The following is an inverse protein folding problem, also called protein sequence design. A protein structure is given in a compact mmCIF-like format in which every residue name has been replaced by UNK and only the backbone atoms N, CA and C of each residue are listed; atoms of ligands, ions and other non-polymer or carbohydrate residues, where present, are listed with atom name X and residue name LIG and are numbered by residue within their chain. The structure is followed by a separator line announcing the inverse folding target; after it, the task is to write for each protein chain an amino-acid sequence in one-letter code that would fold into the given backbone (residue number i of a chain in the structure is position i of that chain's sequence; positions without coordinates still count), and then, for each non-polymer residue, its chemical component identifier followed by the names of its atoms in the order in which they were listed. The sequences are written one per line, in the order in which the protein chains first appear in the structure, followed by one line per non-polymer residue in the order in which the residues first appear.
data_IF_338992341388
#
_entry.id   IF_338992341388
#
_cell.length_a   1.000
_cell.length_b   1.000
_cell.length_c   1.000
_cell.angle_alpha   90.00
_cell.angle_beta   90.00
_cell.angle_gamma   90.00
#
_symmetry.space_group_name_H-M   'P 1'
#
loop_
_entity.id
_entity.type
_entity.pdbx_description
1 polymer ?
#
# COMPACT_ATOMS: atom_id res chain seq x y z
N UNK A 1 18.71 20.94 19.05
CA UNK A 1 19.75 20.00 18.28
C UNK A 1 19.32 19.25 18.32
N UNK A 2 19.31 18.70 16.54
CA UNK A 2 19.60 17.45 16.23
C UNK A 2 20.25 16.27 16.69
N UNK A 3 18.77 15.19 16.66
CA UNK A 3 19.66 14.02 17.16
C UNK A 3 20.72 13.17 16.00
N UNK A 4 21.94 12.89 16.63
CA UNK A 4 22.52 12.49 15.85
C UNK A 4 22.42 10.96 15.21
N UNK A 5 22.56 11.02 13.84
CA UNK A 5 22.17 8.93 13.43
C UNK A 5 22.41 8.11 14.56
N UNK A 6 23.93 8.56 15.16
CA UNK A 6 24.42 7.23 16.27
C UNK A 6 23.52 7.10 17.42
N UNK A 7 22.96 8.40 17.87
CA UNK A 7 22.14 8.38 19.28
C UNK A 7 20.49 7.82 18.81
N UNK A 8 20.40 8.21 17.44
CA UNK A 8 19.05 7.18 17.27
C UNK A 8 19.33 5.69 17.29
N UNK A 9 20.44 5.59 16.51
CA UNK A 9 21.13 3.92 16.69
C UNK A 9 21.05 3.31 17.36
N UNK A 10 21.99 4.05 19.01
CA UNK A 10 21.83 3.08 20.13
C UNK A 10 20.49 3.12 20.72
N UNK A 11 19.62 4.10 20.74
CA UNK A 11 18.24 4.45 21.23
C UNK A 11 17.70 2.89 20.40
N UNK A 12 17.47 2.44 18.93
CA UNK A 12 16.76 1.55 18.77
C UNK A 12 17.44 0.35 19.22
N UNK A 13 18.99 0.00 19.17
CA UNK A 13 19.56 -1.37 19.79
C UNK A 13 18.88 -1.54 21.37
N UNK A 14 18.80 -0.47 22.29
CA UNK A 14 18.49 -0.93 23.07
C UNK A 14 16.79 -0.90 23.30
N UNK A 15 16.00 -0.65 22.50
CA UNK A 15 14.37 -1.33 21.90
C UNK A 15 14.46 -2.22 21.34
N UNK A 16 15.15 -2.54 20.71
CA UNK A 16 15.10 -4.24 19.70
C UNK A 16 15.68 -5.18 21.24
N UNK A 17 16.47 -4.74 22.09
CA UNK A 17 16.39 -5.82 22.78
C UNK A 17 15.89 -5.83 24.20
N UNK A 18 15.13 -5.11 24.69
CA UNK A 18 14.23 -4.98 25.54
C UNK A 18 12.68 -4.74 25.54
N UNK A 19 12.03 -4.52 23.94
CA UNK A 19 10.89 -4.34 23.76
C UNK A 19 10.13 -5.29 23.02
N UNK A 20 8.92 -5.35 24.19
CA UNK A 20 8.43 -7.09 23.68
C UNK A 20 7.92 -7.09 22.11
N UNK A 21 7.41 -6.02 22.11
CA UNK A 21 6.61 -6.36 20.81
C UNK A 21 7.75 -5.98 19.65
N UNK A 22 9.05 -5.41 19.46
CA UNK A 22 10.18 -6.22 18.54
C UNK A 22 10.88 -7.32 18.73
N UNK A 23 10.77 -7.72 19.59
CA UNK A 23 11.60 -9.15 20.02
C UNK A 23 10.38 -10.13 19.81
N UNK A 24 9.18 -9.85 19.98
CA UNK A 24 8.22 -10.76 19.40
C UNK A 24 8.36 -11.01 17.77
N UNK A 25 8.14 -9.47 17.28
CA UNK A 25 8.02 -9.04 15.55
C UNK A 25 9.43 -9.49 14.98
N UNK A 26 10.61 -9.39 15.96
CA UNK A 26 11.88 -10.06 15.47
C UNK A 26 12.01 -11.72 15.22
N UNK A 27 11.04 -12.09 15.84
CA UNK A 27 10.93 -14.19 16.36
C UNK A 27 10.71 -14.74 14.64
N UNK A 28 11.15 -16.01 14.98
CA UNK A 28 11.11 -16.89 13.50
C UNK A 28 9.50 -17.55 13.96
N UNK A 29 8.90 -17.55 15.30
CA UNK A 29 7.82 -18.07 15.37
C UNK A 29 7.23 -17.32 15.56
N UNK A 30 7.05 -15.72 15.41
CA UNK A 30 5.95 -14.83 15.11
C UNK A 30 4.56 -14.96 14.74
N UNK A 31 4.70 -15.35 13.45
CA UNK A 31 3.17 -15.56 13.03
C UNK A 31 2.49 -16.28 13.58
N UNK A 32 2.81 -17.78 14.50
CA UNK A 32 2.62 -18.61 14.65
C UNK A 32 1.52 -17.93 16.37
N UNK A 33 2.39 -17.50 17.06
CA UNK A 33 2.49 -16.56 18.56
C UNK A 33 0.87 -15.43 18.31
N UNK A 34 1.44 -14.39 16.71
CA UNK A 34 -0.05 -13.31 16.83
C UNK A 34 -0.76 -14.20 16.56
N UNK A 35 -0.73 -14.81 15.45
CA UNK A 35 -2.46 -16.15 15.26
C UNK A 35 -3.13 -16.49 16.58
N UNK A 36 -2.07 -17.18 17.50
CA UNK A 36 -2.88 -17.60 18.37
C UNK A 36 -3.15 -16.45 19.42
N UNK A 37 -2.72 -15.68 19.16
CA UNK A 37 -2.68 -14.72 20.43
C UNK A 37 -3.95 -13.67 19.75
N UNK A 38 -4.03 -13.54 18.69
CA UNK A 38 -5.26 -12.81 17.99
C UNK A 38 -6.22 -13.52 18.16
N UNK A 39 -6.54 -14.61 18.12
CA UNK A 39 -7.09 -15.96 18.37
C UNK A 39 -8.20 -15.66 19.23
N UNK A 40 -7.31 -15.56 20.27
CA UNK A 40 -7.31 -16.04 21.55
C UNK A 40 -8.23 -14.54 21.97
N UNK A 41 -7.68 -13.51 21.83
CA UNK A 41 -8.35 -12.44 22.32
C UNK A 41 -9.66 -11.67 21.40
N UNK A 42 -9.67 -11.98 19.91
CA UNK A 42 -10.81 -11.93 19.30
C UNK A 42 -12.16 -12.17 19.55
N UNK A 43 -12.24 -12.79 21.10
CA UNK A 43 -13.59 -13.33 21.35
C UNK A 43 -13.59 -13.00 22.91
N UNK A 44 -13.01 -12.19 23.64
CA UNK A 44 -12.90 -12.28 24.88
C UNK A 44 -12.09 -10.89 25.04
N UNK A 45 -12.98 -9.84 25.70
CA UNK A 45 -12.86 -8.23 25.57
C UNK A 45 -12.66 -7.63 27.60
N UNK A 46 -12.49 -9.04 28.26
CA UNK A 46 -13.03 -8.66 29.72
C UNK A 46 -12.13 -9.84 30.46
N UNK A 47 -10.47 -9.83 29.08
CA UNK A 47 -9.52 -11.47 29.84
C UNK A 47 -10.71 -12.48 29.80
N UNK A 48 -9.47 -13.57 29.47
CA UNK A 48 -9.80 -15.32 29.41
C UNK A 48 -8.98 -16.07 30.31
N UNK A 49 -10.43 -16.76 31.38
CA UNK A 49 -9.83 -18.00 32.15
C UNK A 49 -8.60 -18.72 31.54
N UNK A 50 -7.56 -19.09 32.53
CA UNK A 50 -6.39 -19.77 32.06
C UNK A 50 -6.46 -20.98 31.89
N UNK A 51 -7.52 -21.45 32.38
CA UNK A 51 -7.90 -23.10 31.58
C UNK A 51 -8.52 -22.73 30.28
N UNK A 52 -9.34 -22.30 30.14
CA UNK A 52 -9.67 -21.88 28.95
C UNK A 52 -9.02 -21.31 27.63
N UNK A 53 -8.05 -20.32 28.31
CA UNK A 53 -7.14 -20.05 27.46
C UNK A 53 -5.90 -21.56 26.77
N UNK A 54 -5.63 -22.43 28.05
CA UNK A 54 -4.80 -23.62 27.71
C UNK A 54 -5.74 -24.46 26.75
N UNK A 55 -6.45 -24.47 27.11
CA UNK A 55 -7.67 -25.45 25.77
C UNK A 55 -7.68 -24.86 24.86
N UNK A 56 -8.06 -23.80 24.32
CA UNK A 56 -8.05 -22.99 22.98
C UNK A 56 -6.69 -23.07 22.33
N UNK A 57 -5.62 -22.60 23.21
CA UNK A 57 -4.08 -22.88 22.62
C UNK A 57 -4.06 -24.33 22.09
N UNK A 58 -4.39 -25.31 22.92
CA UNK A 58 -3.63 -26.71 22.65
C UNK A 58 -4.50 -26.95 21.51
N UNK A 59 -5.97 -26.88 21.07
CA UNK A 59 -6.49 -26.74 19.63
C UNK A 59 -5.79 -26.16 18.48
N UNK A 60 -5.59 -24.84 18.93
CA UNK A 60 -4.69 -23.95 17.94
C UNK A 60 -3.40 -24.93 17.58
N UNK A 61 -2.92 -24.70 18.08
CA UNK A 61 -1.39 -25.91 18.14
C UNK A 61 -1.63 -26.87 17.59
N UNK A 62 -2.62 -27.68 17.85
CA UNK A 62 -2.87 -28.95 16.82
C UNK A 62 -2.89 -29.08 15.40
N UNK A 63 -3.74 -27.86 15.45
CA UNK A 63 -3.71 -27.33 13.92
C UNK A 63 -2.64 -27.14 12.95
N UNK A 64 -1.50 -26.97 13.53
CA UNK A 64 0.21 -26.59 13.12
C UNK A 64 0.85 -27.66 13.01
N UNK A 65 0.36 -28.69 14.31
CA UNK A 65 1.41 -29.35 14.36
C UNK A 65 1.98 -30.43 12.83
N UNK A 66 0.80 -30.13 11.93
CA UNK A 66 1.37 -30.83 10.06
C UNK A 66 2.88 -29.95 9.90
N UNK A 67 3.31 -28.82 10.24
CA UNK A 67 4.14 -28.09 9.63
C UNK A 67 5.42 -27.78 10.43
N UNK A 68 6.83 -28.56 9.45
CA UNK A 68 7.66 -28.61 10.05
C UNK A 68 8.48 -27.24 11.01
N UNK A 69 8.19 -25.83 10.42
CA UNK A 69 8.74 -24.57 10.26
C UNK A 69 7.84 -24.30 12.52
N UNK A 70 7.27 -25.08 12.87
CA UNK A 70 6.51 -24.64 13.86
C UNK A 70 7.26 -25.90 14.99
N UNK A 71 7.79 -26.85 15.02
CA UNK A 71 8.30 -28.11 15.79
C UNK A 71 7.01 -28.09 16.88
N UNK A 72 6.23 -28.57 16.34
CA UNK A 72 4.80 -28.76 17.30
C UNK A 72 4.69 -30.39 17.25
N UNK A 73 4.97 -30.81 18.77
CA UNK A 73 4.28 -32.30 18.72
C UNK A 73 3.27 -32.21 18.53
N UNK A 74 2.20 -33.33 17.89
CA UNK A 74 0.68 -33.42 18.00
C UNK A 74 0.05 -34.48 19.26
N UNK A 75 1.19 -34.91 19.56
CA UNK A 75 0.97 -35.73 21.53
C UNK A 75 1.29 -35.18 22.31
N UNK A 76 1.20 -34.06 22.37
CA UNK A 76 1.74 -32.66 23.31
C UNK A 76 1.44 -31.75 23.49
N UNK A 77 0.49 -31.21 22.66
CA UNK A 77 -0.18 -29.95 22.25
C UNK A 77 -0.27 -29.28 23.35
N UNK A 78 -0.79 -30.03 24.77
CA UNK A 78 -1.58 -29.49 25.76
C UNK A 78 -0.35 -29.16 26.89
N UNK A 79 0.51 -29.79 27.18
CA UNK A 79 1.59 -29.62 27.58
C UNK A 79 2.59 -28.27 26.86
N UNK A 80 2.39 -28.07 25.70
CA UNK A 80 3.36 -27.61 24.66
C UNK A 80 2.78 -26.00 25.02
N UNK A 81 1.34 -25.82 25.49
CA UNK A 81 0.30 -25.00 25.21
C UNK A 81 1.06 -24.50 26.95
N UNK A 82 0.48 -24.89 27.52
CA UNK A 82 1.15 -24.81 29.26
C UNK A 82 2.66 -23.89 29.10
N UNK A 83 4.06 -24.27 27.68
CA UNK A 83 4.74 -24.02 28.10
C UNK A 83 4.68 -22.73 27.13
N UNK A 84 4.10 -22.70 26.19
CA UNK A 84 4.24 -20.87 25.17
C UNK A 84 3.61 -20.02 25.98
N UNK A 85 2.51 -20.38 26.94
CA UNK A 85 1.87 -19.30 28.01
C UNK A 85 2.82 -18.86 28.51
N UNK A 86 3.36 -19.54 29.52
CA UNK A 86 4.46 -19.17 30.20
C UNK A 86 5.79 -18.49 29.78
N UNK A 87 6.07 -19.16 28.65
CA UNK A 87 7.02 -18.00 27.84
C UNK A 87 6.16 -16.06 27.31
N UNK A 88 5.33 -16.67 26.97
CA UNK A 88 4.71 -15.37 26.44
C UNK A 88 4.05 -14.28 27.76
N UNK A 89 3.84 -15.05 29.03
CA UNK A 89 4.05 -13.94 30.55
C UNK A 89 5.25 -13.76 30.90
N UNK A 90 6.26 -14.17 30.45
CA UNK A 90 7.46 -13.89 30.76
C UNK A 90 8.23 -13.06 30.25
N UNK A 91 7.92 -12.91 28.59
CA UNK A 91 7.95 -11.99 27.58
C UNK A 91 7.37 -10.59 27.89
N UNK A 92 6.31 -10.51 28.53
CA UNK A 92 5.64 -9.35 29.37
C UNK A 92 4.40 -9.26 27.48
N UNK A 93 4.03 -10.44 26.97
CA UNK A 93 2.90 -10.05 25.57
C UNK A 93 1.82 -10.29 26.50
N UNK A 94 1.64 -10.62 27.65
CA UNK A 94 0.37 -11.41 28.32
C UNK A 94 0.74 -11.30 29.25
N UNK A 95 -0.23 -10.67 30.19
CA UNK A 95 -0.28 -10.52 31.97
C UNK A 95 -1.27 -11.43 32.29
N UNK A 96 -0.51 -12.21 33.60
CA UNK A 96 -2.31 -13.06 34.31
C UNK A 96 -2.58 -12.00 35.48
N UNK A 97 -3.89 -11.98 35.85
CA UNK A 97 -4.21 -11.35 36.92
C UNK A 97 -5.68 -12.21 37.04
N UNK A 98 -5.99 -12.51 38.60
CA UNK A 98 -6.83 -13.10 39.33
C UNK A 98 -7.33 -14.34 38.30
N UNK A 99 -6.32 -15.24 37.79
CA UNK A 99 -6.73 -16.32 36.88
C UNK A 99 -7.35 -16.19 35.62
N UNK A 100 -7.01 -15.03 35.44
CA UNK A 100 -7.05 -14.51 33.76
C UNK A 100 -6.41 -14.14 33.34
N UNK A 101 -5.93 -14.12 31.66
CA UNK A 101 -5.15 -13.55 31.43
C UNK A 101 -5.56 -12.30 30.23
N UNK A 102 -4.75 -11.17 30.44
CA UNK A 102 -4.86 -10.10 29.28
C UNK A 102 -4.16 -9.79 28.30
N UNK A 103 -3.91 -9.10 27.08
CA UNK A 103 -3.17 -8.73 26.20
C UNK A 103 -2.55 -7.51 26.63
N UNK A 104 -1.35 -7.37 26.60
CA UNK A 104 -0.49 -6.06 26.92
C UNK A 104 -0.19 -4.87 25.77
N UNK A 105 -0.33 -3.58 26.33
CA UNK A 105 -0.09 -2.96 24.85
C UNK A 105 1.05 -3.32 23.93
N UNK A 106 2.23 -3.88 24.53
CA UNK A 106 2.87 -4.29 23.40
C UNK A 106 2.72 -5.66 22.81
N UNK A 107 1.94 -6.50 23.04
CA UNK A 107 1.24 -7.16 22.39
C UNK A 107 0.24 -6.67 21.03
N UNK A 108 -0.63 -5.34 21.59
CA UNK A 108 -1.65 -5.18 20.51
C UNK A 108 -0.93 -4.11 19.62
N UNK A 109 0.21 -3.62 20.40
CA UNK A 109 0.81 -2.65 19.39
C UNK A 109 1.49 -3.27 17.92
N UNK A 110 2.07 -4.56 18.51
CA UNK A 110 2.53 -5.89 17.37
C UNK A 110 1.71 -6.33 16.36
N UNK A 111 0.52 -6.81 16.80
CA UNK A 111 -0.77 -7.32 16.24
C UNK A 111 -1.23 -6.20 15.27
N UNK A 112 -1.40 -4.30 16.11
CA UNK A 112 -1.55 -3.16 15.02
C UNK A 112 -0.47 -2.91 14.17
N UNK A 113 0.99 -3.11 14.03
CA UNK A 113 2.04 -3.27 12.84
C UNK A 113 1.88 -4.34 12.08
N UNK A 114 1.32 -5.23 12.71
CA UNK A 114 1.22 -6.44 11.38
C UNK A 114 -0.02 -6.22 10.84
N UNK A 115 -0.79 -5.29 11.28
CA UNK A 115 -2.47 -5.55 10.67
C UNK A 115 -2.40 -4.32 9.74
N UNK A 116 -1.11 -3.28 9.97
CA UNK A 116 -1.31 -2.32 8.94
C UNK A 116 -0.42 -2.90 8.25
N UNK A 117 0.05 -3.71 7.98
CA UNK A 117 1.45 -4.14 6.53
C UNK A 117 -0.11 -4.52 5.50
N UNK A 118 -1.32 -5.54 5.94
CA UNK A 118 -2.28 -5.58 5.23
C UNK A 118 -3.61 -5.05 4.83
N UNK A 119 -3.74 -4.05 5.32
CA UNK A 119 -4.39 -3.00 5.00
C UNK A 119 -4.92 -1.85 6.13
N UNK A 120 -4.70 -0.66 5.42
CA UNK A 120 -4.75 0.71 6.35
C UNK A 120 -5.43 0.84 7.81
N UNK A 121 -3.96 1.30 8.22
CA UNK A 121 -3.79 2.29 9.12
C UNK A 121 -5.55 2.57 9.78
N UNK A 122 -5.47 1.92 11.23
CA UNK A 122 -6.46 3.01 11.80
C UNK A 122 -6.78 2.94 13.34
N UNK A 123 -6.46 4.54 14.08
CA UNK A 123 -5.97 4.83 15.47
C UNK A 123 -7.57 5.32 15.55
N UNK A 124 -7.73 4.80 17.14
CA UNK A 124 -8.29 5.64 18.03
C UNK A 124 -10.24 5.15 17.43
N UNK A 125 -10.83 4.90 18.58
CA UNK A 125 -12.42 4.67 18.75
C UNK A 125 -13.57 5.89 18.39
N UNK A 126 -12.92 6.83 19.36
CA UNK A 126 -14.03 8.21 18.99
C UNK A 126 -14.07 8.99 18.25
N UNK A 127 -12.97 9.46 17.93
CA UNK A 127 -13.07 10.15 16.29
C UNK A 127 -13.46 9.35 15.44
N UNK A 128 -13.59 7.88 15.43
CA UNK A 128 -14.11 7.08 14.22
C UNK A 128 -15.84 7.43 14.18
N UNK A 129 -16.13 7.39 15.35
CA UNK A 129 -18.06 8.09 15.36
C UNK A 129 -18.47 9.11 14.93
N UNK A 130 -17.73 9.58 14.95
CA UNK A 130 -17.65 11.67 14.61
C UNK A 130 -17.49 11.90 13.31
N UNK A 131 -16.18 11.03 12.58
CA UNK A 131 -16.09 10.60 10.87
C UNK A 131 -17.10 10.19 10.70
N UNK A 132 -17.55 9.12 10.73
CA UNK A 132 -18.37 7.43 10.29
C UNK A 132 -20.19 8.52 10.57
N UNK A 133 -20.47 9.58 11.15
CA UNK A 133 -21.49 9.87 11.19
C UNK A 133 -21.60 11.24 10.35
N UNK A 134 -20.14 12.29 10.21
CA UNK A 134 -20.09 13.14 8.81
C UNK A 134 -20.12 12.49 7.57
N UNK A 135 -19.37 11.67 7.68
CA UNK A 135 -19.57 10.51 6.51
C UNK A 135 -20.81 9.95 5.69
N UNK A 136 -21.68 9.62 6.63
CA UNK A 136 -22.96 9.06 6.91
C UNK A 136 -23.93 10.43 6.56
N UNK A 137 -23.51 11.78 6.92
CA UNK A 137 -24.39 12.74 6.64
C UNK A 137 -23.99 13.57 5.19
N UNK A 138 -22.63 13.65 5.03
CA UNK A 138 -21.83 13.11 3.62
C UNK A 138 -22.43 12.81 2.24
N UNK A 139 -22.63 11.15 2.84
CA UNK A 139 -23.40 10.09 2.05
C UNK A 139 -24.81 10.46 1.67
N UNK A 140 -25.20 10.30 2.65
CA UNK A 140 -27.25 11.12 2.67
C UNK A 140 -27.24 11.93 1.92
N UNK A 141 -26.13 13.23 2.12
CA UNK A 141 -26.63 14.11 1.13
C UNK A 141 -26.06 14.08 -0.62
N UNK A 142 -24.57 13.41 -0.66
CA UNK A 142 -24.81 12.86 -1.85
C UNK A 142 -25.56 11.65 -2.51
N UNK A 143 -26.60 11.05 -1.94
CA UNK A 143 -27.10 9.89 -2.36
C UNK A 143 -28.90 10.30 -2.88
N UNK A 144 -28.75 11.55 -1.89
CA UNK A 144 -30.72 11.79 -2.10
C UNK A 144 -30.57 12.85 -3.27
N UNK A 145 -31.21 11.93 -4.48
CA UNK A 145 -32.13 12.75 -5.44
C UNK A 145 -32.71 14.15 -5.53
N UNK A 146 -33.07 14.09 -4.30
CA UNK A 146 -34.80 14.96 -3.79
C UNK A 146 -34.14 15.99 -3.66
N UNK A 147 -34.33 17.28 -4.64
CA UNK A 147 -34.36 18.78 -4.56
C UNK A 147 -34.74 19.61 -3.16
N UNK A 148 -35.86 18.63 -2.98
CA UNK A 148 -36.49 19.19 -1.32
C UNK A 148 -35.96 18.93 -0.10
N UNK A 149 -35.64 17.22 -0.06
CA UNK A 149 -34.58 16.99 0.80
C UNK A 149 -33.38 17.73 0.90
N UNK A 150 -32.39 17.83 0.04
CA UNK A 150 -31.56 19.00 0.01
C UNK A 150 -31.78 20.20 0.71
N UNK A 151 -32.79 20.89 -0.30
CA UNK A 151 -33.01 22.32 0.56
C UNK A 151 -33.65 22.45 2.10
N UNK A 152 -34.02 20.95 2.73
CA UNK A 152 -34.30 21.22 3.98
C UNK A 152 -33.20 21.25 4.76
N UNK A 153 -32.42 20.10 4.25
CA UNK A 153 -31.14 19.90 4.92
C UNK A 153 -30.27 21.08 4.66
N UNK A 154 -29.96 21.39 4.32
CA UNK A 154 -29.15 23.10 3.97
C UNK A 154 -29.67 24.34 4.43
N UNK A 155 -31.24 24.41 4.95
CA UNK A 155 -31.78 24.74 5.85
C UNK A 155 -31.96 24.71 7.32
N UNK A 156 -31.91 23.40 7.31
CA UNK A 156 -31.21 23.17 9.00
C UNK A 156 -29.65 23.86 8.88
N UNK A 157 -28.73 23.84 8.40
CA UNK A 157 -27.38 24.15 9.01
C UNK A 157 -27.49 25.43 8.73
N UNK A 158 -27.74 26.06 7.79
CA UNK A 158 -27.99 27.74 7.54
C UNK A 158 -28.56 27.80 9.29
N UNK A 159 -29.23 27.75 9.79
CA UNK A 159 -30.31 27.56 10.67
C UNK A 159 -29.09 27.66 12.14
N UNK A 160 -28.52 26.40 12.03
CA UNK A 160 -27.39 25.94 13.36
C UNK A 160 -26.59 27.25 12.89
N UNK A 161 -25.77 27.49 11.95
CA UNK A 161 -24.82 28.32 11.50
C UNK A 161 -25.12 29.68 12.13
N UNK A 162 -26.18 30.27 11.92
CA UNK A 162 -27.03 31.52 12.15
C UNK A 162 -27.18 31.26 14.29
N UNK A 163 -27.22 30.44 14.42
CA UNK A 163 -27.38 30.43 16.04
C UNK A 163 -26.25 30.48 16.45
N UNK A 164 -25.10 29.60 16.02
CA UNK A 164 -23.34 29.55 16.14
C UNK A 164 -23.19 30.69 15.92
N UNK A 165 -23.47 31.60 14.92
CA UNK A 165 -23.01 33.13 14.76
C UNK A 165 -23.38 34.35 15.87
N UNK A 166 -24.64 33.82 16.50
CA UNK A 166 -25.28 34.73 17.16
C UNK A 166 -24.62 34.43 18.71
N UNK A 167 -23.91 33.46 18.69
CA UNK A 167 -23.77 33.06 20.08
C UNK A 167 -22.07 33.56 20.03
N UNK A 168 -21.24 33.88 19.18
CA UNK A 168 -20.08 34.17 18.64
C UNK A 168 -20.11 35.80 18.91
N UNK A 169 -21.46 36.11 18.13
CA UNK A 169 -21.08 37.57 18.55
C UNK A 169 -21.97 38.17 19.95
N UNK A 170 -22.79 37.69 20.55
CA UNK A 170 -23.04 37.70 21.58
C UNK A 170 -21.90 37.31 22.84
N UNK A 171 -20.60 37.00 22.13
CA UNK A 171 -19.33 37.15 23.02
C UNK A 171 -19.30 35.26 23.62
N UNK A 172 -20.08 34.66 23.44
CA UNK A 172 -19.94 33.13 24.05
C UNK A 172 -19.23 32.41 22.65
N UNK A 173 -18.33 32.35 22.87
CA UNK A 173 -17.03 31.51 22.20
C UNK A 173 -16.60 29.89 22.90
N UNK A 174 -17.16 28.99 21.98
CA UNK A 174 -17.02 27.59 22.84
C UNK A 174 -15.74 27.94 22.31
N UNK A 175 -14.50 27.48 22.86
CA UNK A 175 -12.90 26.89 22.86
C UNK A 175 -12.59 25.62 23.69
N UNK A 176 -12.54 24.85 22.59
CA UNK A 176 -12.42 23.51 22.74
C UNK A 176 -11.10 23.18 24.28
N UNK A 177 -11.32 22.47 25.25
CA UNK A 177 -10.80 22.37 26.37
C UNK A 177 -9.14 21.56 25.88
N UNK A 178 -8.20 21.61 26.67
CA UNK A 178 -7.32 21.36 26.45
C UNK A 178 -6.70 19.98 26.05
N UNK A 179 -7.24 18.95 26.03
CA UNK A 179 -7.27 18.02 25.93
C UNK A 179 -7.71 17.44 24.57
N UNK A 180 -9.36 17.78 24.37
CA UNK A 180 -9.86 17.74 22.84
C UNK A 180 -9.06 18.46 22.04
N UNK A 181 -8.13 19.45 21.85
CA UNK A 181 -7.55 20.16 21.33
C UNK A 181 -5.97 19.71 20.96
N UNK A 182 -5.51 18.59 22.23
CA UNK A 182 -4.49 17.51 21.91
C UNK A 182 -4.84 16.56 21.07
N UNK A 183 -5.95 16.41 21.31
CA UNK A 183 -6.57 14.70 20.48
C UNK A 183 -6.82 15.26 18.89
N UNK A 184 -7.40 16.38 19.00
CA UNK A 184 -7.79 16.65 17.22
C UNK A 184 -6.63 17.51 16.89
N UNK A 185 -5.56 17.73 17.22
CA UNK A 185 -4.01 18.24 16.43
C UNK A 185 -3.68 16.64 16.24
N UNK A 186 -3.40 15.88 16.47
CA UNK A 186 -2.88 15.18 16.84
C UNK A 186 -3.82 13.81 15.64
N UNK A 187 -4.85 13.51 15.62
CA UNK A 187 -5.65 13.28 14.21
C UNK A 187 -5.47 14.16 12.96
N UNK A 188 -5.35 15.54 12.84
CA UNK A 188 -5.23 16.20 11.93
C UNK A 188 -3.55 15.73 11.40
N UNK A 189 -2.56 15.58 12.30
CA UNK A 189 -1.30 14.98 12.09
C UNK A 189 -1.28 13.40 11.34
N UNK A 190 -2.09 13.11 11.78
CA UNK A 190 -2.23 10.92 11.27
C UNK A 190 -2.72 10.96 10.14
N UNK A 191 -3.86 11.65 9.92
CA UNK A 191 -4.83 12.03 8.52
C UNK A 191 -3.78 13.07 7.40
N UNK A 192 -2.86 14.08 7.82
CA UNK A 192 -1.91 14.25 6.68
C UNK A 192 -0.76 13.70 6.71
N UNK A 193 -0.11 12.84 7.28
CA UNK A 193 0.65 11.85 7.20
C UNK A 193 0.20 10.34 6.42
N UNK A 194 -1.29 10.40 6.54
CA UNK A 194 -2.03 8.88 5.87
C UNK A 194 -2.23 9.22 4.79
N UNK A 195 -2.27 10.41 3.83
CA UNK A 195 -2.38 11.32 2.83
C UNK A 195 -1.35 11.77 2.02
N UNK A 196 0.14 11.91 2.73
CA UNK A 196 1.04 11.50 2.00
C UNK A 196 1.48 9.95 1.47
N UNK A 197 1.24 8.76 2.50
CA UNK A 197 1.24 7.78 2.20
C UNK A 197 0.53 6.97 0.91
N UNK A 198 -0.95 7.60 1.18
CA UNK A 198 -1.58 7.17 -0.19
C UNK A 198 -0.94 7.35 -1.54
N UNK A 199 -0.92 8.82 -1.54
CA UNK A 199 0.21 9.32 -2.49
C UNK A 199 0.91 8.09 -3.54
N UNK A 200 1.82 8.27 -2.35
CA UNK A 200 3.11 6.91 -2.55
C UNK A 200 2.84 5.50 -3.10
N UNK A 201 1.67 5.36 -2.35
CA UNK A 201 1.12 3.89 -2.63
C UNK A 201 0.19 4.30 -4.10
N UNK A 202 -0.12 4.83 -4.80
CA UNK A 202 -0.72 5.49 -5.58
C UNK A 202 0.40 5.70 -6.64
N UNK A 203 1.88 6.29 -6.42
CA UNK A 203 2.49 6.26 -7.57
C UNK A 203 3.51 4.75 -7.29
N UNK A 204 3.52 3.70 -6.49
CA UNK A 204 3.89 2.25 -6.63
C UNK A 204 3.06 2.01 -7.37
N UNK A 205 1.61 1.75 -7.21
CA UNK A 205 0.77 0.89 -8.20
C UNK A 205 0.66 1.20 -9.84
N UNK A 206 1.06 2.54 -10.07
CA UNK A 206 1.36 3.21 -11.40
C UNK A 206 2.54 2.90 -11.67
N UNK A 207 3.46 2.04 -11.03
CA UNK A 207 4.82 1.86 -11.74
C UNK A 207 4.87 0.18 -11.53
N UNK A 208 4.07 -0.09 -10.82
CA UNK A 208 3.79 -1.57 -10.69
C UNK A 208 3.12 -1.85 -12.31
N UNK A 209 1.84 -1.36 -12.65
CA UNK A 209 0.87 -1.55 -13.68
C UNK A 209 1.92 -0.94 -15.06
N UNK A 210 2.75 -0.14 -14.77
CA UNK A 210 3.82 -0.03 -15.85
C UNK A 210 4.84 -0.97 -16.03
N UNK A 211 5.13 -2.14 -15.18
CA UNK A 211 5.68 -2.67 -15.21
C UNK A 211 4.96 -4.13 -15.75
N UNK A 212 3.94 -4.22 -15.12
CA UNK A 212 2.90 -5.53 -15.93
C UNK A 212 2.69 -5.39 -17.29
N UNK A 213 2.42 -4.34 -17.73
CA UNK A 213 2.31 -3.99 -18.92
C UNK A 213 3.06 -4.32 -19.80
N UNK A 214 4.65 -3.73 -19.97
CA UNK A 214 5.51 -4.27 -19.98
C UNK A 214 6.37 -6.01 -20.32
N UNK A 215 5.74 -6.60 -19.39
CA UNK A 215 5.89 -7.86 -19.15
C UNK A 215 5.23 -8.64 -19.85
N UNK A 216 3.77 -8.20 -19.80
CA UNK A 216 3.12 -8.44 -21.16
C UNK A 216 3.04 -8.37 -22.42
N UNK A 217 3.47 -7.12 -22.89
CA UNK A 217 3.89 -6.76 -23.90
C UNK A 217 5.04 -7.86 -24.94
N UNK A 218 5.73 -7.86 -23.88
CA UNK A 218 7.38 -8.98 -23.72
C UNK A 218 6.86 -10.31 -24.53
N UNK A 219 6.20 -10.84 -23.50
CA UNK A 219 5.49 -12.11 -23.01
C UNK A 219 4.29 -13.02 -23.99
N UNK A 220 3.81 -11.81 -24.32
CA UNK A 220 2.51 -12.16 -25.24
C UNK A 220 2.35 -11.71 -26.93
N UNK A 221 2.36 -11.85 -28.01
CA UNK A 221 2.10 -11.54 -29.29
C UNK A 221 0.55 -10.56 -29.38
N UNK A 222 0.50 -9.80 -28.43
CA UNK A 222 -0.16 -8.79 -28.49
C UNK A 222 -0.33 -7.79 -29.45
N UNK A 223 -1.43 -7.48 -30.00
CA UNK A 223 -1.36 -6.57 -31.26
C UNK A 223 -1.82 -5.02 -30.78
N UNK A 224 -0.93 -4.05 -31.63
CA UNK A 224 -1.17 -2.82 -31.10
C UNK A 224 -2.02 -1.75 -30.81
N UNK A 225 -3.37 -2.30 -30.64
CA UNK A 225 -4.54 -2.25 -30.10
C UNK A 225 -5.00 -2.68 -28.93
N UNK A 226 -5.20 -3.92 -28.72
CA UNK A 226 -4.89 -4.58 -27.03
C UNK A 226 -3.86 -4.37 -25.90
N UNK A 227 -2.85 -3.89 -26.61
CA UNK A 227 -1.81 -2.72 -26.17
C UNK A 227 -2.39 -1.55 -25.20
N UNK A 228 -2.79 -1.13 -26.26
CA UNK A 228 -3.52 0.45 -26.05
C UNK A 228 -4.82 0.06 -25.33
N UNK A 229 -5.48 -0.46 -25.21
CA UNK A 229 -6.80 -0.93 -24.35
C UNK A 229 -6.11 -1.09 -23.32
N UNK A 230 -5.34 -2.16 -22.45
CA UNK A 230 -5.20 -2.53 -21.90
C UNK A 230 -3.81 -1.47 -20.67
N UNK A 231 -3.34 -0.47 -21.36
CA UNK A 231 -2.93 0.50 -21.22
C UNK A 231 -4.15 1.49 -20.29
N UNK A 232 -5.03 1.93 -21.24
CA UNK A 232 -6.25 2.49 -20.83
C UNK A 232 -6.91 1.73 -19.55
N UNK A 233 -7.31 0.28 -19.84
CA UNK A 233 -8.05 0.05 -18.73
C UNK A 233 -7.40 -0.53 -17.32
N UNK A 234 -6.00 -0.14 -17.33
CA UNK A 234 -5.01 -0.18 -15.91
C UNK A 234 -5.02 1.34 -15.60
N UNK A 235 -4.97 2.45 -16.56
CA UNK A 235 -5.38 3.77 -15.55
C UNK A 235 -6.53 3.84 -15.29
N UNK A 236 -7.69 3.41 -15.69
CA UNK A 236 -9.37 3.10 -15.03
C UNK A 236 -9.25 2.56 -13.73
N UNK A 237 -8.56 1.62 -13.87
CA UNK A 237 -8.61 0.81 -12.65
C UNK A 237 -7.45 1.13 -11.80
N UNK A 238 -6.38 1.88 -11.98
CA UNK A 238 -5.79 2.55 -10.90
C UNK A 238 -7.10 3.79 -10.26
N UNK A 239 -7.49 4.71 -10.92
CA UNK A 239 -7.90 5.92 -10.70
C UNK A 239 -9.54 5.20 -9.57
N UNK A 240 -10.21 4.26 -9.98
CA UNK A 240 -11.23 3.33 -9.32
C UNK A 240 -10.58 2.70 -7.75
N UNK A 241 -9.52 2.45 -7.37
CA UNK A 241 -9.16 2.37 -6.23
C UNK A 241 -9.70 3.56 -5.27
N UNK A 242 -9.29 3.18 -4.11
CA UNK A 242 -9.77 4.17 -3.18
C UNK A 242 -8.59 5.31 -2.78
N UNK A 243 -7.87 5.08 -3.00
CA UNK A 243 -6.35 5.81 -3.03
C UNK A 243 -6.16 6.82 -4.68
N UNK A 244 -6.68 6.08 -5.70
CA UNK A 244 -6.49 7.09 -6.92
C UNK A 244 -7.52 8.12 -6.75
N UNK A 245 -8.92 7.79 -5.96
CA UNK A 245 -9.92 8.31 -6.07
C UNK A 245 -9.60 9.50 -5.07
N UNK A 246 -9.13 9.43 -4.08
CA UNK A 246 -8.19 10.96 -3.19
C UNK A 246 -7.47 11.71 -4.03
N UNK A 247 -6.23 10.38 -5.23
CA UNK A 247 -5.53 11.76 -5.23
C UNK A 247 -5.81 12.34 -6.37
N UNK A 248 -7.39 11.84 -7.13
CA UNK A 248 -8.20 12.70 -8.64
C UNK A 248 -8.67 13.77 -7.60
N UNK A 249 -9.48 13.94 -6.61
CA UNK A 249 -10.10 14.86 -5.45
C UNK A 249 -9.19 15.47 -5.29
N UNK A 250 -8.04 15.66 -4.70
CA UNK A 250 -6.88 16.09 -4.54
C UNK A 250 -6.81 17.16 -5.55
N UNK A 251 -6.16 16.43 -6.42
CA UNK A 251 -5.92 16.93 -7.86
C UNK A 251 -6.79 18.28 -8.43
N UNK A 252 -8.30 17.70 -8.33
CA UNK A 252 -9.40 18.72 -8.49
C UNK A 252 -9.34 20.04 -7.74
N UNK A 253 -9.47 19.84 -6.41
CA UNK A 253 -8.28 21.17 -5.35
C UNK A 253 -7.16 21.54 -5.61
N UNK A 254 -6.24 21.00 -6.35
CA UNK A 254 -4.63 21.71 -6.30
C UNK A 254 -5.22 22.96 -7.70
N UNK A 255 -6.07 22.21 -8.63
CA UNK A 255 -6.26 23.43 -10.23
C UNK A 255 -6.71 24.25 -9.60
N UNK A 256 -7.74 24.39 -7.90
CA UNK A 256 -8.13 25.74 -7.51
C UNK A 256 -7.07 26.47 -6.66
N UNK A 257 -5.83 27.53 -6.54
CA UNK A 257 -5.21 28.14 -6.54
C UNK A 257 -5.41 28.71 -5.25
N UNK A 258 -6.79 28.84 -4.70
CA UNK A 258 -6.81 29.42 -3.62
C UNK A 258 -7.46 28.37 -2.29
N UNK A 259 -7.28 27.04 -2.83
CA UNK A 259 -7.50 26.13 -1.61
C UNK A 259 -6.19 25.60 -0.78
N UNK A 260 -5.47 25.88 -1.71
CA UNK A 260 -3.44 25.71 -0.83
C UNK A 260 -3.49 26.57 -0.31
N UNK A 261 -3.81 27.54 -0.57
CA UNK A 261 -3.20 28.78 0.47
C UNK A 261 -3.80 29.03 1.72
N UNK A 262 -5.57 28.69 1.94
CA UNK A 262 -6.21 28.74 2.92
C UNK A 262 -5.44 27.21 3.69
N UNK A 263 -5.48 26.23 2.75
CA UNK A 263 -5.10 25.55 3.65
C UNK A 263 -3.37 25.54 4.43
N UNK A 264 -2.84 25.83 3.91
CA UNK A 264 -0.94 26.47 4.29
C UNK A 264 -1.57 27.53 5.72
N UNK A 265 -2.81 28.37 5.44
CA UNK A 265 -2.91 29.48 6.43
C UNK A 265 -3.97 28.79 7.81
N UNK A 266 -4.48 27.90 7.50
CA UNK A 266 -4.79 27.28 8.86
C UNK A 266 -4.34 26.30 9.59
N UNK A 267 -3.13 25.22 8.78
CA UNK A 267 -2.23 24.63 9.05
C UNK A 267 -1.12 25.74 9.94
N UNK A 268 -0.96 26.80 9.40
CA UNK A 268 -0.23 27.98 10.92
C UNK A 268 -1.25 28.08 11.90
N UNK A 269 -2.62 28.30 11.60
CA UNK A 269 -2.85 28.65 12.66
C UNK A 269 -3.27 27.60 13.95
N UNK A 270 -2.88 26.17 13.44
CA UNK A 270 -3.52 25.47 14.15
C UNK A 270 -1.54 25.12 14.79
N UNK A 271 -0.91 25.35 14.23
CA UNK A 271 0.55 25.34 14.78
C UNK A 271 0.56 26.47 15.41
N UNK A 272 0.37 27.57 15.76
CA UNK A 272 0.22 28.49 16.79
C UNK A 272 -0.46 28.72 18.43
N UNK A 273 -1.53 26.98 17.81
CA UNK A 273 -2.40 26.84 19.20
C UNK A 273 -1.32 26.40 20.46
N UNK A 274 -1.41 26.86 21.43
CA UNK A 274 -0.60 26.50 22.77
C UNK A 274 -0.98 25.24 23.56
N UNK A 275 -1.21 24.22 22.72
CA UNK A 275 -1.56 22.66 23.49
C UNK A 275 -0.81 21.89 21.87
N UNK A 276 -0.07 22.63 21.19
CA UNK A 276 0.96 22.08 20.08
C UNK A 276 2.02 21.53 20.12
N UNK A 277 2.84 21.97 21.22
CA UNK A 277 3.64 21.41 22.00
C UNK A 277 3.50 20.10 22.78
N UNK A 278 2.38 19.75 23.47
CA UNK A 278 1.72 18.59 24.42
C UNK A 278 1.24 17.55 23.19
N UNK A 279 0.93 18.15 22.11
CA UNK A 279 0.64 17.48 21.26
C UNK A 279 1.26 16.61 20.07
N UNK A 280 2.25 17.17 19.90
CA UNK A 280 3.26 16.70 18.85
C UNK A 280 4.43 17.28 19.62
N UNK A 281 5.40 16.32 18.74
CA UNK A 281 7.43 16.62 19.26
C UNK A 281 7.38 18.05 17.98
N UNK A 282 9.00 17.94 18.05
CA UNK A 282 9.30 19.16 16.86
C UNK A 282 9.51 18.82 16.15
N UNK A 283 10.12 17.35 15.73
CA UNK A 283 9.65 17.29 13.69
C UNK A 283 8.53 16.68 13.43
N UNK A 284 7.30 16.10 14.04
CA UNK A 284 5.97 16.39 13.87
C UNK A 284 5.75 17.69 13.48
N UNK A 285 5.92 19.07 14.37
CA UNK A 285 5.89 20.22 14.09
C UNK A 285 5.64 20.66 12.40
N UNK A 286 7.57 20.54 12.64
CA UNK A 286 8.11 20.99 11.20
C UNK A 286 7.26 19.97 10.05
N UNK A 287 6.84 18.32 10.07
CA UNK A 287 6.00 17.73 8.95
C UNK A 287 5.27 18.53 8.64
N UNK A 288 4.27 18.95 9.80
CA UNK A 288 3.09 19.50 9.13
C UNK A 288 3.40 20.67 8.87
N UNK A 289 3.64 21.69 9.05
CA UNK A 289 4.12 22.92 8.68
C UNK A 289 4.38 22.69 7.48
N UNK A 290 5.45 21.86 6.78
CA UNK A 290 5.59 21.42 5.41
C UNK A 290 4.96 20.09 4.31
N UNK A 291 3.66 20.33 5.15
CA UNK A 291 2.84 19.25 4.41
C UNK A 291 1.95 19.67 2.99
N UNK A 292 1.85 20.84 3.24
CA UNK A 292 1.22 21.43 1.81
C UNK A 292 2.37 21.29 0.70
N UNK A 293 3.20 22.09 0.98
CA UNK A 293 4.40 21.51 0.10
C UNK A 293 4.31 19.91 -0.31
N UNK A 294 4.51 19.44 0.74
CA UNK A 294 5.04 18.03 0.14
C UNK A 294 4.17 17.04 0.00
N UNK A 295 2.69 17.88 0.04
CA UNK A 295 1.58 16.79 -0.77
C UNK A 295 1.38 17.48 -2.42
N UNK A 296 2.04 18.54 -2.69
CA UNK A 296 2.40 19.07 -4.43
C UNK A 296 3.58 18.05 -4.71
N UNK A 297 4.90 18.22 -3.77
CA UNK A 297 5.85 17.35 -4.64
C UNK A 297 5.64 15.81 -4.44
N UNK A 298 4.62 14.94 -3.67
CA UNK A 298 4.22 13.50 -3.74
C UNK A 298 2.84 13.79 -4.95
N UNK A 299 2.37 14.83 -4.88
CA UNK A 299 1.41 14.77 -6.27
C UNK A 299 2.39 14.64 -7.95
N UNK A 300 3.44 15.61 -7.98
CA UNK A 300 3.94 15.29 -8.56
C UNK A 300 4.56 14.09 -9.20
N UNK A 301 4.59 13.53 -8.32
CA UNK A 301 5.76 12.48 -8.65
C UNK A 301 4.88 11.53 -9.30
N UNK A 302 3.34 11.09 -8.53
CA UNK A 302 2.61 10.34 -9.49
C UNK A 302 2.08 10.83 -10.53
N UNK A 303 1.96 12.19 -11.01
CA UNK A 303 2.00 12.65 -12.19
C UNK A 303 2.77 12.53 -13.37
N UNK A 304 4.98 12.32 -12.84
CA UNK A 304 5.58 11.72 -13.62
C UNK A 304 5.35 10.19 -13.82
N UNK A 305 4.83 9.86 -12.71
CA UNK A 305 5.36 7.63 -13.35
C UNK A 305 4.02 7.68 -14.22
N UNK A 306 2.79 8.51 -14.00
CA UNK A 306 1.58 8.22 -15.14
C UNK A 306 2.32 9.08 -16.59
N UNK A 307 3.38 9.88 -16.55
CA UNK A 307 3.81 10.66 -18.13
C UNK A 307 4.43 9.80 -18.28
N UNK A 308 5.43 8.95 -17.44
CA UNK A 308 6.41 7.93 -17.64
C UNK A 308 5.88 6.95 -18.63
N UNK A 309 4.92 6.33 -17.73
CA UNK A 309 4.16 5.07 -18.63
C UNK A 309 3.35 5.21 -19.89
N UNK A 310 3.04 6.34 -20.30
CA UNK A 310 2.34 7.17 -21.69
C UNK A 310 3.36 7.15 -22.63
N UNK A 311 4.40 7.69 -21.98
CA UNK A 311 5.83 7.55 -22.90
C UNK A 311 6.19 6.67 -23.57
N UNK A 312 6.57 5.65 -22.50
CA UNK A 312 7.17 4.47 -22.91
C UNK A 312 6.26 3.68 -23.60
N UNK A 313 5.05 2.91 -23.79
CA UNK A 313 4.42 2.73 -24.70
C UNK A 313 4.15 3.40 -26.17
N UNK A 314 4.38 5.04 -25.80
CA UNK A 314 4.24 5.52 -27.11
C UNK A 314 5.75 5.28 -27.94
N UNK A 315 6.25 5.17 -26.89
CA UNK A 315 7.63 4.45 -27.56
C UNK A 315 7.94 3.70 -28.37
N UNK A 316 7.64 2.94 -27.25
CA UNK A 316 7.04 1.04 -27.94
C UNK A 316 6.28 1.37 -29.07
N UNK A 317 5.00 1.84 -29.51
CA UNK A 317 4.58 1.45 -30.79
C UNK A 317 4.86 2.52 -31.69
N UNK A 318 6.08 3.51 -31.33
CA UNK A 318 6.64 4.42 -32.73
C UNK A 318 7.87 3.71 -32.91
N UNK A 319 8.48 3.28 -32.05
CA UNK A 319 9.80 2.01 -32.92
C UNK A 319 9.49 0.84 -33.38
N UNK A 320 8.42 0.16 -33.48
CA UNK A 320 8.46 -0.92 -33.57
C UNK A 320 9.18 -2.21 -32.88
N UNK A 321 10.03 -1.80 -32.27
CA UNK A 321 10.64 -2.76 -31.08
C UNK A 321 9.95 -3.97 -30.79
N UNK A 322 8.16 -3.73 -30.95
CA UNK A 322 7.38 -4.82 -31.02
C UNK A 322 7.59 -6.35 -31.64
N UNK A 323 7.82 -5.48 -33.00
CA UNK A 323 7.77 -6.46 -34.47
C UNK A 323 9.14 -6.72 -34.27
N UNK A 324 10.54 -6.23 -33.76
CA UNK A 324 11.57 -6.63 -33.72
C UNK A 324 11.53 -7.72 -32.46
N UNK A 325 11.02 -7.65 -31.21
CA UNK A 325 10.80 -8.70 -30.43
C UNK A 325 9.73 -10.00 -30.46
N UNK A 326 9.18 -9.67 -31.28
CA UNK A 326 7.79 -10.68 -31.86
C UNK A 326 8.87 -11.55 -33.25
N UNK A 327 9.78 -10.87 -33.60
CA UNK A 327 10.66 -11.44 -34.93
C UNK A 327 11.83 -12.00 -34.12
N UNK A 328 12.38 -11.75 -33.34
CA UNK A 328 13.22 -12.60 -32.15
C UNK A 328 13.00 -13.82 -31.63
N UNK A 329 11.48 -13.93 -30.98
CA UNK A 329 10.95 -15.00 -30.30
C UNK A 329 10.17 -16.10 -31.36
N UNK A 330 10.00 -15.62 -32.94
CA UNK A 330 9.83 -16.47 -34.32
C UNK A 330 10.82 -16.94 -34.55
N UNK A 331 11.95 -16.28 -35.06
CA UNK A 331 13.24 -17.16 -35.09
C UNK A 331 13.96 -18.33 -33.76
N UNK A 332 13.88 -18.04 -32.70
CA UNK A 332 14.06 -18.60 -31.87
C UNK A 332 12.82 -20.46 -31.67
N UNK A 333 11.82 -19.58 -31.74
CA UNK A 333 11.15 -20.86 -31.83
C UNK A 333 10.94 -21.77 -33.10
N UNK A 334 11.28 -21.30 -34.51
CA UNK A 334 11.35 -21.86 -35.14
C UNK A 334 13.27 -22.28 -35.20
N UNK A 335 13.66 -21.91 -34.44
CA UNK A 335 15.28 -23.17 -34.09
C UNK A 335 14.86 -24.07 -32.96
N UNK A 336 14.16 -23.73 -32.08
CA UNK A 336 13.73 -24.58 -30.85
C UNK A 336 12.86 -25.94 -31.85
N UNK A 337 12.09 -25.77 -33.42
CA UNK A 337 11.52 -26.58 -33.68
C UNK A 337 12.41 -27.32 -34.42
N UNK A 338 13.15 -26.75 -35.06
CA UNK A 338 14.09 -27.18 -36.12
C UNK A 338 14.88 -28.68 -35.36
N UNK A 339 15.39 -27.86 -33.80
CA UNK A 339 16.67 -28.67 -33.34
C UNK A 339 15.58 -29.79 -32.69
N UNK A 340 14.11 -29.59 -32.69
CA UNK A 340 13.88 -30.49 -31.77
C UNK A 340 13.33 -31.79 -33.14
N UNK A 341 13.25 -31.51 -34.61
CA UNK A 341 13.27 -32.55 -35.20
C UNK A 341 14.71 -32.92 -35.81
N UNK A 342 15.67 -32.94 -35.49
CA UNK A 342 17.19 -33.47 -35.64
C UNK A 342 17.34 -34.54 -34.17
N UNK A 343 17.23 -35.61 -34.43
CA UNK A 343 17.64 -37.44 -33.90
C UNK A 343 19.11 -36.70 -33.17
N UNK A 344 18.97 -36.67 -32.51
CA UNK A 344 20.22 -35.71 -31.22
C UNK A 344 20.94 -37.46 -31.12
N UNK A 345 20.57 -38.57 -31.15
CA UNK A 345 21.15 -39.85 -30.49
C UNK A 345 21.98 -40.32 -31.66
N UNK A 346 22.32 -39.66 -32.85
CA UNK A 346 22.96 -39.96 -33.96
C UNK A 346 24.47 -38.93 -34.12
N UNK A 347 25.36 -39.79 -33.91
CA UNK A 347 26.84 -39.04 -33.77
C UNK A 347 27.08 -38.16 -35.05
N UNK A 348 26.65 -38.94 -36.12
CA UNK A 348 26.29 -38.20 -37.62
C UNK A 348 25.79 -36.98 -38.04
N UNK A 349 24.77 -36.88 -37.37
CA UNK A 349 23.88 -35.85 -37.15
C UNK A 349 24.36 -34.77 -35.89
N UNK A 350 24.87 -34.58 -35.41
CA UNK A 350 25.50 -34.02 -34.32
C UNK A 350 26.57 -32.79 -35.15
N UNK A 351 27.47 -33.53 -36.10
CA UNK A 351 28.32 -33.15 -36.51
C UNK A 351 28.04 -32.12 -37.81
N UNK A 352 27.16 -32.63 -38.63
CA UNK A 352 27.01 -31.54 -40.05
C UNK A 352 26.82 -30.22 -39.59
N UNK A 353 27.10 -29.55 -40.74
CA UNK A 353 27.29 -27.87 -40.84
C UNK A 353 25.35 -28.01 -40.58
N UNK A 354 24.95 -26.91 -40.00
CA UNK A 354 23.66 -26.55 -39.60
C UNK A 354 23.57 -25.18 -40.67
N UNK A 355 22.75 -25.33 -41.59
CA UNK A 355 22.26 -24.21 -42.28
C UNK A 355 21.62 -23.22 -41.77
N UNK A 356 22.38 -22.29 -40.91
CA UNK A 356 21.50 -20.80 -39.97
C UNK A 356 21.26 -20.40 -41.32
N UNK A 357 19.86 -19.98 -40.99
CA UNK A 357 19.22 -18.74 -42.12
C UNK A 357 20.34 -17.33 -41.83
N UNK A 358 20.31 -16.72 -43.12
CA UNK A 358 21.38 -15.72 -42.99
C UNK A 358 21.06 -14.78 -42.00
N UNK A 359 21.94 -14.66 -40.89
CA UNK A 359 21.01 -13.43 -39.86
C UNK A 359 22.00 -11.87 -40.45
N UNK A 360 21.23 -11.61 -41.38
CA UNK A 360 21.78 -9.99 -41.69
C UNK A 360 23.56 -9.56 -41.26
N UNK A 361 24.18 -8.90 -41.25
CA UNK A 361 25.15 -8.65 -40.54
C UNK A 361 24.54 -7.04 -40.12
N UNK A 362 24.59 -6.96 -38.78
CA UNK A 362 24.39 -5.48 -38.66
C UNK A 362 25.39 -4.26 -39.31
N UNK A 363 24.30 -3.39 -39.92
CA UNK A 363 24.91 -2.44 -41.05
C UNK A 363 24.51 -1.43 -39.90
N UNK A 364 25.08 -0.42 -39.67
CA UNK A 364 25.37 1.07 -38.65
C UNK A 364 24.08 1.82 -39.61
N UNK A 365 23.59 2.27 -39.34
CA UNK A 365 22.60 3.35 -40.13
C UNK A 365 21.25 3.18 -40.86
N UNK A 366 21.08 1.68 -41.07
CA UNK A 366 19.62 1.56 -40.94
C UNK A 366 18.40 1.12 -40.13
N UNK A 367 17.59 1.66 -40.13
CA UNK A 367 16.33 0.91 -38.81
C UNK A 367 16.09 -0.63 -39.12
N UNK A 368 16.27 -1.14 -37.99
CA UNK A 368 16.32 -3.03 -38.13
C UNK A 368 15.10 -3.29 -38.69
N UNK A 369 14.42 -2.50 -39.01
CA UNK A 369 12.66 -2.97 -40.01
C UNK A 369 13.22 -3.27 -41.56
N UNK A 370 14.20 -2.75 -41.93
CA UNK A 370 14.95 -2.62 -43.44
C UNK A 370 16.14 -3.74 -43.33
N UNK A 371 16.14 -3.71 -42.60
CA UNK A 371 17.28 -4.89 -42.07
C UNK A 371 16.75 -6.21 -42.11
N UNK A 372 15.77 -6.65 -41.53
CA UNK A 372 15.16 -7.76 -41.46
C UNK A 372 13.70 -7.90 -42.99
N UNK A 373 13.74 -7.06 -43.75
CA UNK A 373 13.04 -7.75 -45.09
C UNK A 373 14.26 -7.62 -45.24
N UNK A 374 14.08 -9.03 -45.75
CA UNK A 374 14.72 -10.12 -46.88
C UNK A 374 13.77 -9.78 -47.87
N UNK A 375 14.07 -9.01 -49.07
CA UNK A 375 13.68 -9.22 -50.80
C UNK A 375 13.82 -10.66 -51.15
N UNK A 376 12.73 -11.36 -50.70
CA UNK A 376 12.34 -12.54 -51.51
C UNK A 376 12.44 -11.95 -53.17
N UNK A 377 13.61 -12.53 -53.68
CA UNK A 377 13.71 -12.64 -55.13
C UNK A 377 12.59 -13.41 -55.51
N UNK A 378 11.68 -12.58 -56.41
CA UNK A 378 10.61 -13.18 -56.80
C UNK A 378 11.20 -13.71 -58.39
N UNK A 379 11.38 -15.25 -58.25
CA UNK A 379 11.41 -16.33 -59.32
C UNK A 379 10.47 -16.21 -60.49
N UNK A 380 10.48 -14.57 -60.91
CA UNK A 380 10.20 -14.06 -62.40
C UNK A 380 11.74 -13.93 -63.19
N UNK A 381 12.09 -15.19 -63.60
CA UNK A 381 12.82 -15.83 -65.32
C UNK A 381 12.21 -17.21 -65.62
N UNK A 382 11.26 -17.82 -66.28
CA UNK A 382 11.14 -18.57 -66.85
C UNK A 382 12.04 -18.01 -68.11
N UNK A 383 13.27 -18.79 -68.81
CA UNK A 383 13.37 -18.81 -69.84
C UNK A 383 14.55 -19.44 -69.99
#
# INVERSE_FOLDING_TARGET
MEESAQQRSERYVSARSQHPAWLLLASRRAPLVLGCLRTLFERAHDGIPMEDALQALAEMLAAYASQELYEIDPDATHLQAGRELREWIKRRLVVEREGRIYATDALESAIQFVDSLDSRIMTSTASRLSVVQREIENLETGLNPSPTGRIASLRRRIQDLEHELAQVEAGNVIVLDEAQAIEGIREVYNLATSLRADFRRVEDSWREADRALRHSIISEQSHRGEIVDRLLDGQDALLNTPEGRVFESFQQQLRQSAELETMRERLRTILRHPAVPKALNRPQQRELRWLALRLVRESQAVLQARARSERDVRGFMKTGLAAEHHRVGQLLNDFFNLALSVDWQRQSERRKPACLPPVGVAITGVPAIERLRFKTLDDDDTG
#
